data_IF_646759702661
#
_entry.id   IF_646759702661
#
_cell.length_a   1.000
_cell.length_b   1.000
_cell.length_c   1.000
_cell.angle_alpha   90.00
_cell.angle_beta   90.00
_cell.angle_gamma   90.00
#
_symmetry.space_group_name_H-M   'P 1'
#
loop_
_entity.id
_entity.type
_entity.pdbx_description
1 polymer ?
#
# COMPACT_ATOMS: atom_id res chain seq x y z
N UNK A 1 -32.21 12.21 6.20
CA UNK A 1 -31.75 11.28 6.31
C UNK A 1 -31.11 11.02 7.69
N UNK A 2 -30.78 10.34 8.43
CA UNK A 2 -30.05 10.77 9.91
C UNK A 2 -28.53 9.69 9.84
N UNK A 3 -27.89 10.42 9.39
CA UNK A 3 -26.52 10.41 9.11
C UNK A 3 -26.19 8.82 10.23
N UNK A 4 -26.91 9.36 11.37
CA UNK A 4 -26.44 8.46 12.66
C UNK A 4 -26.83 6.84 12.60
N UNK A 5 -27.21 6.47 12.06
CA UNK A 5 -28.26 5.23 11.64
C UNK A 5 -27.19 4.54 10.53
N UNK A 6 -26.89 5.33 9.45
CA UNK A 6 -26.13 4.61 8.58
C UNK A 6 -24.71 4.40 8.55
N UNK A 7 -24.17 4.91 9.71
CA UNK A 7 -22.27 4.97 10.39
C UNK A 7 -22.46 3.64 11.05
N UNK A 8 -23.79 3.60 11.67
CA UNK A 8 -23.61 2.35 12.60
C UNK A 8 -23.95 0.51 11.94
N UNK A 9 -24.01 0.52 10.95
CA UNK A 9 -23.81 -0.48 9.71
C UNK A 9 -23.00 -1.37 9.37
N UNK A 10 -21.71 -0.31 9.34
CA UNK A 10 -20.38 -0.78 9.39
C UNK A 10 -19.65 -0.73 10.18
N UNK A 11 -19.68 -0.28 11.77
CA UNK A 11 -19.64 -0.80 12.75
C UNK A 11 -19.30 -2.62 12.72
N UNK A 12 -18.12 -2.41 13.04
CA UNK A 12 -17.49 -4.13 13.12
C UNK A 12 -18.27 -5.13 11.61
N UNK A 13 -18.28 -3.88 10.78
CA UNK A 13 -17.91 -5.05 9.47
C UNK A 13 -16.67 -5.26 9.07
N UNK A 14 -16.07 -6.03 7.87
CA UNK A 14 -14.72 -6.11 7.92
C UNK A 14 -15.18 -6.19 5.96
N UNK A 15 -14.13 -5.56 5.17
CA UNK A 15 -14.12 -5.37 3.77
C UNK A 15 -12.90 -6.57 3.43
N UNK A 16 -12.79 -7.34 2.82
CA UNK A 16 -12.13 -8.50 1.93
C UNK A 16 -12.07 -8.96 0.47
N UNK A 17 -11.31 -8.22 0.05
CA UNK A 17 -10.65 -8.48 -1.18
C UNK A 17 -10.44 -9.52 -1.77
N UNK A 18 -11.16 -10.03 -2.96
CA UNK A 18 -11.42 -11.29 -4.02
C UNK A 18 -9.33 -11.16 -4.12
N UNK A 19 -8.75 -12.26 -4.17
CA UNK A 19 -7.55 -12.78 -4.54
C UNK A 19 -7.51 -13.24 -6.17
N UNK A 20 -8.84 -13.19 -6.59
CA UNK A 20 -8.92 -13.71 -8.14
C UNK A 20 -8.07 -12.29 -9.01
N UNK A 21 -7.19 -12.39 -9.56
CA UNK A 21 -6.42 -11.36 -10.36
C UNK A 21 -7.31 -10.48 -11.38
N UNK A 22 -8.38 -11.82 -11.84
CA UNK A 22 -9.34 -10.97 -12.85
C UNK A 22 -10.45 -10.25 -11.98
N UNK A 23 -10.64 -10.42 -10.65
CA UNK A 23 -11.81 -10.10 -10.18
C UNK A 23 -11.33 -8.50 -9.16
N UNK A 24 -10.56 -8.89 -8.28
CA UNK A 24 -10.50 -7.68 -7.40
C UNK A 24 -11.14 -6.84 -6.53
N UNK A 25 -12.35 -7.38 -6.39
CA UNK A 25 -13.42 -6.94 -6.20
C UNK A 25 -13.60 -6.94 -4.70
N UNK A 26 -13.65 -6.01 -3.39
CA UNK A 26 -13.85 -5.80 -2.25
C UNK A 26 -15.58 -6.21 -2.07
N UNK A 27 -15.31 -6.80 -1.12
CA UNK A 27 -17.05 -7.23 -0.51
C UNK A 27 -16.68 -7.04 1.35
N UNK A 28 -17.74 -6.94 1.68
CA UNK A 28 -18.55 -6.94 2.93
C UNK A 28 -18.73 -7.98 3.43
N UNK A 29 -17.88 -7.97 4.64
CA UNK A 29 -18.38 -9.28 5.74
C UNK A 29 -18.87 -9.03 6.75
N UNK A 30 -19.44 -9.79 7.47
CA UNK A 30 -20.58 -9.57 8.81
C UNK A 30 -19.38 -10.24 10.08
N UNK A 31 -19.03 -9.88 11.17
CA UNK A 31 -17.98 -9.69 12.23
C UNK A 31 -18.16 -11.49 12.33
N UNK A 32 -18.79 -12.34 12.28
CA UNK A 32 -19.22 -13.54 12.20
C UNK A 32 -18.53 -13.79 11.84
N UNK A 33 -18.35 -14.01 10.31
CA UNK A 33 -17.77 -14.45 8.45
C UNK A 33 -16.40 -13.39 8.49
N UNK A 34 -15.98 -12.17 8.65
CA UNK A 34 -15.21 -12.24 8.93
C UNK A 34 -13.49 -12.80 9.92
N UNK A 35 -14.17 -13.15 11.01
CA UNK A 35 -13.67 -13.99 12.03
C UNK A 35 -13.51 -15.57 11.40
N UNK A 36 -13.86 -15.76 9.94
CA UNK A 36 -13.63 -17.20 9.71
C UNK A 36 -12.85 -16.92 8.45
N UNK A 37 -11.95 -16.14 7.91
CA UNK A 37 -10.85 -15.44 7.06
C UNK A 37 -9.96 -16.12 7.90
N UNK A 38 -9.41 -16.86 6.69
CA UNK A 38 -7.84 -17.19 6.97
C UNK A 38 -6.83 -16.50 6.54
N UNK A 39 -6.24 -15.40 7.48
CA UNK A 39 -5.36 -14.21 6.66
C UNK A 39 -3.91 -14.66 5.89
N UNK A 40 -4.02 -16.42 6.02
CA UNK A 40 -2.52 -16.87 5.35
C UNK A 40 -3.06 -17.52 3.93
N UNK A 41 -4.27 -17.71 3.45
CA UNK A 41 -5.30 -18.13 2.46
C UNK A 41 -5.41 -17.24 1.71
N UNK A 42 -5.56 -17.50 0.43
CA UNK A 42 -6.34 -16.42 -0.88
C UNK A 42 -7.50 -16.56 -0.39
N UNK A 43 -8.46 -15.47 -0.16
CA UNK A 43 -9.94 -14.75 -0.14
C UNK A 43 -10.57 -15.09 -1.38
N UNK A 44 -11.63 -15.68 -2.09
CA UNK A 44 -12.80 -15.36 -3.13
C UNK A 44 -13.31 -15.00 -2.95
N UNK A 45 -14.55 -14.64 -3.93
CA UNK A 45 -16.19 -14.42 -3.82
C UNK A 45 -16.97 -15.24 -3.13
N UNK A 46 -16.31 -16.34 -3.36
CA UNK A 46 -17.32 -17.67 -3.58
C UNK A 46 -17.22 -17.99 -2.13
N UNK A 47 -16.51 -17.40 -1.44
CA UNK A 47 -16.25 -17.87 -0.15
C UNK A 47 -16.97 -16.85 0.75
N UNK A 48 -17.78 -15.71 0.06
CA UNK A 48 -18.68 -15.05 1.01
C UNK A 48 -19.73 -16.08 0.99
N UNK A 49 -20.33 -15.63 1.96
CA UNK A 49 -21.65 -16.21 2.78
C UNK A 49 -22.72 -15.84 2.09
N UNK A 50 -22.71 -13.88 1.97
CA UNK A 50 -23.69 -12.94 1.27
C UNK A 50 -24.30 -13.60 -0.30
N UNK A 51 -25.03 -14.76 -0.95
CA UNK A 51 -24.91 -15.01 -2.05
C UNK A 51 -25.30 -14.09 -2.91
N UNK A 52 -25.64 -12.79 -2.12
CA UNK A 52 -26.02 -11.37 -3.28
C UNK A 52 -24.79 -10.76 -4.09
N UNK A 53 -23.40 -11.13 -3.16
CA UNK A 53 -21.98 -10.87 -3.19
C UNK A 53 -20.78 -12.07 -3.18
N UNK A 54 -21.08 -13.35 -3.55
CA UNK A 54 -20.73 -14.51 -3.40
C UNK A 54 -19.85 -14.88 -4.83
N UNK A 55 -19.82 -13.95 -6.13
CA UNK A 55 -19.42 -14.22 -6.81
C UNK A 55 -18.47 -12.94 -7.88
N UNK A 56 -18.01 -13.62 -8.60
CA UNK A 56 -16.76 -12.69 -9.13
C UNK A 56 -17.32 -11.89 -10.42
N UNK A 57 -18.81 -12.11 -10.89
CA UNK A 57 -19.56 -11.49 -12.20
C UNK A 57 -20.19 -10.56 -11.23
N UNK A 58 -21.04 -10.72 -10.09
CA UNK A 58 -21.46 -9.81 -9.38
C UNK A 58 -20.79 -8.35 -8.97
N UNK A 59 -21.46 -7.08 -9.13
CA UNK A 59 -20.91 -5.88 -8.96
C UNK A 59 -20.50 -5.78 -7.58
N UNK A 60 -19.21 -4.88 -7.28
CA UNK A 60 -18.70 -4.71 -5.93
C UNK A 60 -19.99 -3.77 -5.02
N UNK A 61 -19.73 -3.56 -3.86
CA UNK A 61 -20.62 -3.01 -3.10
C UNK A 61 -20.28 -1.30 -2.95
N UNK A 62 -21.35 -0.89 -2.96
CA UNK A 62 -19.96 0.99 -2.97
C UNK A 62 -19.17 0.64 -1.68
N UNK A 63 -17.84 0.92 -1.66
CA UNK A 63 -17.02 1.48 -0.29
C UNK A 63 -17.07 2.90 -0.03
N UNK A 64 -17.40 2.91 1.68
CA UNK A 64 -17.77 3.43 1.73
C UNK A 64 -16.47 4.53 2.06
N UNK A 65 -16.86 6.12 1.81
CA UNK A 65 -15.52 7.05 2.00
C UNK A 65 -15.43 7.47 3.37
N UNK A 66 -13.91 7.57 3.99
CA UNK A 66 -13.30 7.82 4.88
C UNK A 66 -13.56 8.87 5.66
N UNK A 67 -14.25 9.71 5.03
CA UNK A 67 -14.67 11.40 5.43
C UNK A 67 -15.76 10.50 6.19
N UNK A 68 -16.78 10.01 6.26
CA UNK A 68 -18.06 9.39 6.95
C UNK A 68 -18.30 9.05 8.12
N UNK A 69 -16.73 8.59 8.22
CA UNK A 69 -16.41 7.50 9.16
C UNK A 69 -16.15 8.72 10.64
N UNK A 70 -14.69 9.62 9.56
CA UNK A 70 -14.22 11.14 11.22
C UNK A 70 -15.38 12.11 11.47
N UNK A 71 -16.30 12.33 10.61
CA UNK A 71 -17.34 12.73 11.21
C UNK A 71 -18.60 11.86 12.84
N UNK A 72 -18.23 11.27 12.38
CA UNK A 72 -18.86 10.11 13.76
C UNK A 72 -17.78 9.32 14.85
N UNK A 73 -16.63 9.52 14.44
CA UNK A 73 -15.57 9.34 15.20
C UNK A 73 -15.05 8.10 15.09
N UNK A 74 -15.36 7.16 14.05
CA UNK A 74 -15.10 6.29 13.57
C UNK A 74 -13.52 6.45 12.69
N UNK A 75 -12.65 5.09 12.45
CA UNK A 75 -11.30 5.43 11.40
C UNK A 75 -11.85 3.96 10.89
N UNK A 76 -11.73 3.93 9.25
CA UNK A 76 -11.13 2.51 8.79
C UNK A 76 -9.38 2.14 9.58
N UNK A 77 -9.31 0.83 9.29
CA UNK A 77 -8.33 0.22 9.82
C UNK A 77 -8.06 -0.88 8.91
N UNK A 78 -6.66 -0.72 8.41
CA UNK A 78 -6.23 -1.81 7.35
C UNK A 78 -5.58 -2.52 8.11
N UNK A 79 -5.33 -4.36 7.44
CA UNK A 79 -4.51 -5.03 7.89
C UNK A 79 -2.94 -4.35 7.10
N UNK A 80 -2.13 -5.32 8.25
CA UNK A 80 -0.89 -5.14 8.23
C UNK A 80 -0.42 -5.97 6.84
N UNK A 81 0.34 -5.66 6.03
CA UNK A 81 0.95 -6.48 4.95
C UNK A 81 2.17 -6.56 5.40
N UNK A 82 2.83 -7.69 4.44
CA UNK A 82 4.28 -8.36 5.15
C UNK A 82 5.02 -7.03 4.39
N UNK A 83 6.39 -7.52 5.09
CA UNK A 83 7.79 -7.28 4.51
C UNK A 83 7.82 -7.80 3.23
N UNK A 84 8.37 -6.93 2.38
CA UNK A 84 8.59 -7.03 0.66
C UNK A 84 7.25 -7.47 0.31
N UNK A 85 6.11 -7.17 0.21
CA UNK A 85 5.52 -6.80 -0.81
C UNK A 85 5.21 -5.94 -1.44
N UNK A 86 4.50 -5.93 -2.69
CA UNK A 86 4.75 -4.63 -3.70
C UNK A 86 3.17 -4.51 -3.60
N UNK A 87 3.20 -3.27 -3.91
CA UNK A 87 2.10 -1.96 -3.50
C UNK A 87 1.90 -0.82 -4.46
N UNK A 88 0.72 -0.59 -3.82
CA UNK A 88 0.09 0.45 -5.31
C UNK A 88 -0.05 1.44 -4.30
N UNK A 89 0.54 2.66 -4.49
CA UNK A 89 0.46 3.95 -4.24
C UNK A 89 0.13 5.11 -5.18
N UNK A 90 -1.44 5.32 -4.11
CA UNK A 90 -2.69 6.63 -4.72
C UNK A 90 -2.33 7.92 -4.29
N UNK A 91 -1.17 8.79 -4.92
CA UNK A 91 -1.01 10.21 -4.27
C UNK A 91 -1.99 11.37 -5.23
N UNK A 92 -2.96 12.25 -4.76
CA UNK A 92 -3.92 13.41 -5.38
C UNK A 92 -2.31 13.88 -6.58
N UNK A 93 -3.13 13.62 -7.75
CA UNK A 93 -2.60 14.31 -9.04
C UNK A 93 -1.16 13.01 -9.97
N UNK A 94 -0.90 12.40 -8.87
CA UNK A 94 0.06 11.20 -9.67
C UNK A 94 -0.86 9.44 -9.97
N UNK A 95 -0.70 9.35 -11.23
CA UNK A 95 -0.92 7.68 -11.61
C UNK A 95 -0.26 7.08 -9.98
N UNK A 96 -1.27 6.11 -9.58
CA UNK A 96 -1.14 4.82 -9.41
C UNK A 96 0.57 4.23 -9.09
N UNK A 97 1.25 4.75 -8.13
CA UNK A 97 2.72 4.23 -8.38
C UNK A 97 3.17 2.92 -7.48
N UNK A 98 3.78 2.16 -8.30
CA UNK A 98 4.17 0.79 -7.84
C UNK A 98 5.58 1.35 -7.19
N UNK A 99 5.48 0.49 -5.73
CA UNK A 99 6.47 0.16 -4.82
C UNK A 99 6.77 -1.01 -4.09
N UNK A 100 7.78 -0.95 -3.25
CA UNK A 100 7.99 -2.17 -2.55
C UNK A 100 8.04 -2.06 -0.69
N UNK A 101 7.22 -2.51 -0.14
CA UNK A 101 7.52 -2.33 1.26
C UNK A 101 8.73 -2.80 1.76
N UNK A 102 9.74 -2.08 2.82
CA UNK A 102 11.07 -2.53 2.95
C UNK A 102 11.16 -1.54 4.11
N UNK A 103 11.91 -2.23 4.98
CA UNK A 103 13.00 -1.40 5.99
C UNK A 103 13.32 -0.23 5.70
N UNK A 104 13.07 1.23 6.64
CA UNK A 104 13.41 2.53 6.50
C UNK A 104 15.11 2.09 7.06
N UNK A 105 16.16 3.08 6.30
CA UNK A 105 17.48 2.37 6.10
C UNK A 105 18.25 2.68 7.66
N UNK A 106 17.43 3.90 8.44
CA UNK A 106 17.62 4.59 9.65
C UNK A 106 17.19 3.97 11.00
N UNK A 107 15.87 3.71 11.13
CA UNK A 107 14.89 3.40 12.14
C UNK A 107 15.19 1.42 12.21
N UNK A 108 15.18 0.86 10.76
CA UNK A 108 15.23 -0.35 10.70
C UNK A 108 13.83 -0.87 10.36
N UNK A 109 12.94 -0.45 10.44
CA UNK A 109 11.11 -0.54 10.70
C UNK A 109 10.33 -0.06 9.12
N UNK A 110 9.63 -0.97 8.66
CA UNK A 110 9.19 -0.54 7.29
C UNK A 110 7.87 -0.15 7.76
N UNK A 111 7.13 -0.26 9.16
CA UNK A 111 5.68 -0.02 9.64
C UNK A 111 5.70 0.66 10.72
N UNK A 112 4.44 2.01 11.05
CA UNK A 112 4.87 2.55 12.10
C UNK A 112 3.37 2.42 12.44
N UNK A 113 2.95 2.86 14.33
CA UNK A 113 1.02 2.12 14.36
C UNK A 113 1.24 3.55 15.39
N UNK A 114 -0.32 3.87 14.96
CA UNK A 114 -1.10 4.95 15.91
C UNK A 114 -1.10 4.21 17.42
N UNK A 115 -1.64 5.16 18.16
CA UNK A 115 -1.90 4.66 19.62
C UNK A 115 -2.69 3.87 19.79
N UNK A 116 -3.63 3.32 18.92
CA UNK A 116 -4.77 2.47 18.96
C UNK A 116 -4.27 1.29 18.45
N UNK A 117 -2.63 0.79 18.26
CA UNK A 117 -1.95 0.17 17.44
C UNK A 117 -2.27 -0.29 16.15
N UNK A 118 -2.96 0.43 15.59
CA UNK A 118 -3.35 0.53 13.86
C UNK A 118 -1.95 0.58 12.99
N UNK A 119 -1.89 0.08 12.01
CA UNK A 119 -1.42 0.53 11.06
C UNK A 119 -1.46 2.23 10.68
N UNK A 120 -0.14 2.61 10.72
CA UNK A 120 -0.45 4.17 10.10
C UNK A 120 0.42 4.46 9.17
N UNK A 121 1.59 3.99 9.10
CA UNK A 121 2.26 4.83 7.48
C UNK A 121 3.38 3.08 7.57
N UNK A 122 3.34 2.73 6.28
CA UNK A 122 4.62 2.05 5.41
C UNK A 122 5.69 2.67 4.98
N UNK A 123 6.97 2.47 5.01
CA UNK A 123 8.45 2.53 4.54
C UNK A 123 8.12 2.17 3.32
N UNK A 124 8.25 2.52 1.86
CA UNK A 124 8.36 2.18 0.50
C UNK A 124 9.35 2.81 -0.17
N UNK A 125 10.03 1.90 -0.64
CA UNK A 125 10.65 1.96 -1.59
C UNK A 125 9.64 1.75 -3.75
N UNK A 126 9.47 3.48 -3.65
CA UNK A 126 9.29 3.40 -4.88
C UNK A 126 9.71 3.04 -6.51
N UNK A 127 9.23 2.00 -7.08
CA UNK A 127 10.11 1.53 -8.39
C UNK A 127 10.12 2.69 -9.09
N UNK A 128 10.98 1.72 -10.63
CA UNK A 128 11.35 2.81 -11.85
C UNK A 128 12.66 3.14 -11.47
N UNK A 129 13.15 3.90 -12.63
CA UNK A 129 14.38 5.04 -12.81
C UNK A 129 14.24 6.49 -13.20
N UNK A 130 14.22 7.33 -11.91
CA UNK A 130 15.03 6.95 -10.37
C UNK A 130 14.20 6.20 -9.44
N UNK A 131 15.25 5.24 -8.57
CA UNK A 131 14.22 4.89 -6.99
C UNK A 131 13.96 5.95 -6.53
N UNK A 132 13.28 5.89 -5.37
CA UNK A 132 13.06 7.10 -4.86
C UNK A 132 12.31 6.28 -3.00
N UNK A 133 12.31 6.85 -1.73
CA UNK A 133 11.58 6.52 -0.60
C UNK A 133 10.79 7.18 0.28
N UNK A 134 9.79 7.10 0.66
CA UNK A 134 9.34 7.65 1.94
C UNK A 134 8.40 6.65 2.77
N UNK A 135 7.95 7.06 3.76
CA UNK A 135 6.94 7.01 4.86
C UNK A 135 5.87 7.27 3.88
N UNK A 136 4.52 6.52 3.90
CA UNK A 136 3.58 7.32 3.48
C UNK A 136 2.03 6.32 4.20
N UNK A 137 0.90 7.18 4.55
CA UNK A 137 0.06 7.00 5.00
C UNK A 137 -0.63 5.23 4.47
N UNK A 138 -1.45 4.85 5.43
CA UNK A 138 -1.41 3.20 5.35
C UNK A 138 -2.93 3.83 4.27
N UNK A 139 -3.92 4.43 3.78
CA UNK A 139 -4.71 4.87 3.89
C UNK A 139 -4.56 5.01 2.03
N UNK A 140 -3.52 5.52 1.57
CA UNK A 140 -3.05 5.74 0.49
C UNK A 140 -2.21 4.55 -0.45
N UNK A 141 -2.43 3.26 0.40
CA UNK A 141 -0.93 2.24 -0.31
C UNK A 141 -2.35 1.08 -0.31
N UNK A 142 -2.52 0.53 -1.30
CA UNK A 142 -3.01 -0.68 -1.56
C UNK A 142 -2.34 -2.05 -2.41
N UNK A 143 -2.68 -3.19 -2.14
CA UNK A 143 -2.06 -4.05 -2.83
C UNK A 143 -1.81 -4.39 -4.04
N UNK A 144 -0.55 -4.72 -4.62
CA UNK A 144 -0.25 -4.22 -6.27
C UNK A 144 -0.85 -6.24 -6.75
N UNK A 145 -1.60 -5.66 -8.39
CA UNK A 145 -2.00 -7.01 -8.58
C UNK A 145 -1.44 -6.47 -10.27
N UNK A 146 -0.99 -7.20 -10.96
CA UNK A 146 -0.59 -7.09 -12.05
C UNK A 146 -1.71 -6.85 -13.17
N UNK A 147 -3.08 -7.59 -13.02
CA UNK A 147 -4.34 -7.11 -13.64
C UNK A 147 -4.46 -5.55 -13.56
N UNK A 148 -4.14 -4.83 -12.73
CA UNK A 148 -4.91 -3.50 -11.97
C UNK A 148 -4.51 -2.78 -13.55
N UNK A 149 -5.49 -2.08 -14.23
CA UNK A 149 -5.44 -1.01 -15.32
C UNK A 149 -4.15 0.17 -15.30
N UNK A 150 -3.49 0.02 -16.22
CA UNK A 150 -2.46 1.19 -16.26
C UNK A 150 -3.42 2.76 -15.97
N UNK A 151 -3.24 3.19 -14.70
CA UNK A 151 -3.69 4.65 -14.91
C UNK A 151 -2.80 5.96 -15.84
N UNK A 152 -3.57 6.91 -16.25
CA UNK A 152 -2.75 7.75 -17.27
C UNK A 152 -2.06 8.61 -16.92
N UNK A 153 -0.62 8.37 -17.63
CA UNK A 153 0.37 9.22 -16.61
C UNK A 153 0.59 10.08 -17.30
N UNK A 154 0.24 11.52 -17.64
CA UNK A 154 0.55 12.80 -18.35
C UNK A 154 1.66 13.24 -18.15
N UNK A 155 2.64 12.90 -17.21
CA UNK A 155 3.77 14.01 -16.73
C UNK A 155 5.20 12.47 -16.58
N UNK A 156 5.83 12.69 -16.75
CA UNK A 156 7.32 11.46 -16.15
C UNK A 156 6.98 10.45 -17.02
N UNK A 157 6.39 10.23 -18.35
CA UNK A 157 6.03 8.89 -18.55
C UNK A 157 7.39 7.65 -18.33
N UNK A 158 8.15 8.25 -18.98
CA UNK A 158 9.74 7.19 -18.70
C UNK A 158 9.82 6.73 -17.50
N UNK A 159 9.46 7.53 -16.44
CA UNK A 159 9.61 6.97 -15.10
C UNK A 159 8.94 5.76 -14.94
N UNK A 160 7.69 6.36 -15.05
CA UNK A 160 6.01 5.14 -15.40
C UNK A 160 6.18 3.91 -15.66
N UNK A 161 6.77 4.31 -17.08
CA UNK A 161 6.97 2.97 -17.60
C UNK A 161 8.27 2.03 -17.25
N UNK A 162 9.19 2.45 -16.90
CA UNK A 162 10.18 1.93 -15.85
C UNK A 162 9.35 1.44 -15.02
N UNK A 163 9.00 2.31 -14.11
CA UNK A 163 8.38 1.78 -12.52
C UNK A 163 7.45 -0.11 -13.25
N UNK A 164 6.53 0.10 -14.11
CA UNK A 164 6.28 -0.69 -14.05
C UNK A 164 6.65 -2.11 -14.78
N UNK A 165 7.10 -1.77 -15.69
CA UNK A 165 8.05 -2.90 -16.05
C UNK A 165 9.10 -3.80 -14.90
N UNK A 166 8.93 -3.12 -13.89
CA UNK A 166 10.08 -3.63 -12.83
C UNK A 166 9.36 -4.28 -12.09
N UNK A 167 7.80 -3.71 -11.35
CA UNK A 167 7.16 -4.30 -10.89
C UNK A 167 6.43 -5.91 -11.48
N UNK A 168 6.26 -5.39 -13.08
CA UNK A 168 5.85 -6.89 -13.36
C UNK A 168 6.95 -7.47 -13.42
N UNK A 169 8.40 -7.57 -13.07
CA UNK A 169 9.41 -8.62 -13.01
C UNK A 169 9.65 -8.70 -11.45
N UNK A 170 9.02 -7.55 -10.20
CA UNK A 170 9.15 -8.51 -9.26
C UNK A 170 8.31 -9.09 -9.02
N UNK A 171 7.05 -9.13 -9.67
CA UNK A 171 5.52 -9.70 -9.36
C UNK A 171 5.75 -11.17 -8.86
N UNK A 172 6.79 -11.99 -9.96
CA UNK A 172 7.33 -13.38 -9.95
C UNK A 172 8.13 -13.93 -8.72
N UNK A 173 8.95 -12.81 -7.86
CA UNK A 173 9.64 -13.29 -7.01
C UNK A 173 9.03 -13.27 -5.60
N UNK A 174 10.08 -14.08 -5.02
CA UNK A 174 9.62 -13.80 -3.34
C UNK A 174 9.14 -12.72 -2.64
N UNK A 175 9.15 -12.27 -1.58
CA UNK A 175 9.19 -11.32 -0.12
C UNK A 175 10.79 -11.46 -0.44
N UNK A 176 11.59 -12.11 -0.10
CA UNK A 176 12.70 -11.90 0.36
C UNK A 176 14.02 -11.56 -1.12
N UNK A 177 13.58 -12.03 -2.19
CA UNK A 177 13.93 -11.67 -3.50
C UNK A 177 14.17 -10.63 -3.91
N UNK A 178 12.83 -10.10 -3.45
CA UNK A 178 12.16 -8.41 -3.58
C UNK A 178 12.73 -7.48 -3.01
N UNK A 179 13.38 -7.93 -1.80
CA UNK A 179 14.25 -7.21 -0.88
C UNK A 179 15.54 -6.91 -1.13
N UNK A 180 16.20 -8.09 -1.93
CA UNK A 180 17.63 -8.30 -2.00
C UNK A 180 17.65 -7.15 -3.26
N UNK A 181 16.39 -6.93 -4.02
CA UNK A 181 16.19 -6.03 -5.27
C UNK A 181 16.35 -4.34 -4.74
N UNK A 182 15.94 -4.35 -3.56
CA UNK A 182 15.71 -2.89 -3.13
C UNK A 182 16.78 -2.39 -3.14
N UNK A 183 17.17 -1.13 -3.98
CA UNK A 183 18.40 -0.79 -4.71
C UNK A 183 18.89 0.17 -3.95
N UNK A 184 18.43 0.88 -2.37
CA UNK A 184 19.24 1.68 -2.21
C UNK A 184 19.30 1.51 -0.21
N UNK A 185 19.42 0.45 -0.15
CA UNK A 185 19.64 -0.74 1.13
C UNK A 185 21.45 -0.76 1.15
N UNK A 186 21.70 -0.53 -0.10
CA UNK A 186 23.14 -1.45 -0.66
C UNK A 186 23.88 0.29 -0.64
N UNK A 187 23.35 1.11 -1.02
CA UNK A 187 24.34 2.33 -1.25
C UNK A 187 24.56 3.16 0.09
N UNK A 188 23.69 3.17 0.76
CA UNK A 188 23.50 3.66 2.34
C UNK A 188 25.04 2.29 3.15
N UNK A 189 25.07 1.68 2.96
CA UNK A 189 25.84 0.36 3.61
C UNK A 189 27.51 0.98 2.57
N UNK A 190 27.67 0.91 1.21
CA UNK A 190 28.51 1.50 1.02
C UNK A 190 29.34 3.28 1.27
N UNK A 191 28.35 4.36 1.44
CA UNK A 191 28.47 5.46 2.13
C UNK A 191 28.83 5.82 3.74
N UNK A 192 28.05 4.60 4.68
CA UNK A 192 28.55 4.28 6.00
C UNK A 192 30.03 3.63 6.10
N UNK A 193 30.52 3.27 5.24
CA UNK A 193 31.47 2.85 5.22
C UNK A 193 32.35 3.33 4.67
N UNK A 194 32.28 4.30 3.82
CA UNK A 194 32.92 5.42 3.46
C UNK A 194 33.27 6.54 3.90
N UNK A 195 32.84 6.63 5.25
CA UNK A 195 32.19 7.80 5.98
C UNK A 195 33.11 8.24 7.24
N UNK A 196 34.07 6.76 7.39
CA UNK A 196 34.91 7.15 8.68
C UNK A 196 36.21 7.35 8.23
N UNK A 197 36.51 8.53 7.38
CA UNK A 197 37.64 8.65 6.68
C UNK A 197 37.22 9.71 5.72
N UNK A 198 37.02 10.74 5.59
CA UNK A 198 37.91 12.04 5.66
C UNK A 198 37.23 13.60 6.38
N UNK A 199 38.04 14.50 7.09
CA UNK A 199 37.80 15.20 7.80
C UNK A 199 37.43 16.72 7.07
N UNK A 200 36.28 17.59 7.62
CA UNK A 200 35.70 18.82 7.56
C UNK A 200 35.76 19.46 6.07
N UNK A 201 34.76 20.30 5.09
CA UNK A 201 34.50 21.71 5.01
C UNK A 201 33.67 22.22 4.94
N UNK A 202 33.07 22.87 5.58
CA UNK A 202 32.01 24.58 5.02
C UNK A 202 30.77 23.63 4.31
N UNK A 203 29.72 24.36 5.17
CA UNK A 203 28.63 25.32 4.72
C UNK A 203 28.47 25.63 3.54
N UNK A 204 27.33 25.83 2.50
CA UNK A 204 26.77 26.62 1.85
C UNK A 204 25.42 26.53 2.06
N UNK A 205 24.51 27.45 2.40
CA UNK A 205 23.07 27.07 2.29
C UNK A 205 22.89 27.86 0.95
N UNK A 206 21.98 27.71 -0.05
CA UNK A 206 21.06 28.20 -1.10
C UNK A 206 19.74 27.94 -1.02
N UNK A 207 18.58 28.81 -1.00
CA UNK A 207 17.74 28.64 -1.38
C UNK A 207 17.10 29.41 -2.42
N UNK A 208 16.28 29.06 -3.23
CA UNK A 208 15.41 29.59 -4.12
C UNK A 208 14.44 29.21 -4.26
N UNK A 209 13.50 30.80 -4.32
CA UNK A 209 11.97 30.60 -4.02
C UNK A 209 11.92 31.42 -5.26
N UNK A 210 10.86 31.17 -5.95
CA UNK A 210 9.85 32.13 -6.99
C UNK A 210 8.89 31.53 -6.66
#
# INVERSE_FOLDING_TARGET
MDFSMENNMYVNKVWVQCENDSCLKWRLLSSEDAAKVDHNEPWYCYMNTDSRHNECSISEEDFPEESQFHQSGFKIVYSQLPLGSLVLVKLQNWPSWPGILCPDPFKGKYVTYDLDGNVEQYHIEFLGDPHSRSWINATFVEHYSITLKPGKCKNKKKWYISARQEACRLYGYSPEQRLEMCHLSKQDKSKADGKVALVAKKRVRSWFMI
#
